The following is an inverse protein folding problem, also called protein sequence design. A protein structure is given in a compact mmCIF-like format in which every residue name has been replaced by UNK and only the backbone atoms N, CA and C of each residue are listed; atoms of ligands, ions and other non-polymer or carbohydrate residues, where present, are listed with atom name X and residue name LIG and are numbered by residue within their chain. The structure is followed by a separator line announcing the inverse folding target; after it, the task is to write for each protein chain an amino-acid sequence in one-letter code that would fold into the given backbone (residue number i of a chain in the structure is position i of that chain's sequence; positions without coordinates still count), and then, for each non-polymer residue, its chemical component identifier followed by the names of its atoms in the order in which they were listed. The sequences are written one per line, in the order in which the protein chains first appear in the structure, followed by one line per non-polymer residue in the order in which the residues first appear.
data_IF_762442268781
#
_entry.id   IF_762442268781
#
_cell.length_a   1.000
_cell.length_b   1.000
_cell.length_c   1.000
_cell.angle_alpha   90.00
_cell.angle_beta   90.00
_cell.angle_gamma   90.00
#
_symmetry.space_group_name_H-M   'P 1'
#
loop_
_entity.id
_entity.type
_entity.pdbx_description
1 polymer ?
#
# COMPACT_ATOMS: atom_id res chain seq x y z
N UNK A 1 -1.17 -41.80 -46.17
CA UNK A 1 -1.02 -41.21 -44.84
C UNK A 1 -2.01 -40.45 -43.99
N UNK A 2 -2.39 -40.38 -42.78
CA UNK A 2 -2.80 -39.70 -41.67
C UNK A 2 -5.03 -39.09 -42.07
N UNK A 3 -5.48 -39.25 -41.17
CA UNK A 3 -5.53 -39.28 -39.60
C UNK A 3 -7.08 -39.79 -39.27
N UNK A 4 -7.27 -40.38 -38.53
CA UNK A 4 -8.32 -40.61 -37.63
C UNK A 4 -8.54 -39.46 -36.77
N UNK A 5 -9.54 -38.48 -37.04
CA UNK A 5 -9.99 -38.35 -35.09
C UNK A 5 -11.71 -38.06 -35.36
N UNK A 6 -12.10 -38.69 -34.38
CA UNK A 6 -14.08 -38.20 -34.56
C UNK A 6 -14.07 -36.83 -33.36
N UNK A 7 -15.32 -37.11 -32.50
CA UNK A 7 -15.78 -36.47 -31.13
C UNK A 7 -16.21 -35.54 -31.54
N UNK A 8 -17.97 -35.41 -30.94
CA UNK A 8 -18.38 -35.14 -29.68
C UNK A 8 -18.55 -33.81 -29.29
N UNK A 9 -19.57 -33.31 -28.40
CA UNK A 9 -20.37 -33.48 -27.98
C UNK A 9 -21.69 -32.40 -27.41
N UNK A 10 -22.64 -32.54 -27.96
CA UNK A 10 -23.25 -33.46 -26.36
C UNK A 10 -23.81 -32.22 -25.39
N UNK A 11 -25.18 -31.52 -24.83
CA UNK A 11 -25.56 -31.29 -23.87
C UNK A 11 -25.14 -30.25 -23.48
N UNK A 12 -26.12 -29.54 -23.76
CA UNK A 12 -27.01 -27.77 -23.48
C UNK A 12 -27.04 -28.47 -21.60
N UNK A 13 -26.26 -28.45 -20.51
CA UNK A 13 -26.52 -27.86 -19.44
C UNK A 13 -26.49 -26.38 -18.70
N UNK A 14 -27.86 -25.92 -18.56
CA UNK A 14 -28.63 -25.64 -17.63
C UNK A 14 -27.30 -25.09 -16.56
N UNK A 15 -26.36 -24.07 -16.78
CA UNK A 15 -26.09 -23.38 -15.59
C UNK A 15 -26.34 -21.98 -15.02
N UNK A 16 -27.66 -22.45 -14.20
CA UNK A 16 -27.75 -21.59 -12.91
C UNK A 16 -27.04 -21.19 -12.45
N UNK A 17 -26.85 -19.79 -12.83
CA UNK A 17 -25.89 -18.82 -11.59
C UNK A 17 -26.34 -19.31 -9.61
N UNK A 18 -25.36 -20.34 -9.54
CA UNK A 18 -25.28 -20.17 -7.90
C UNK A 18 -24.86 -19.05 -7.25
N UNK A 19 -25.20 -18.13 -7.20
CA UNK A 19 -25.32 -17.10 -6.24
C UNK A 19 -25.27 -17.68 -5.14
N UNK A 20 -23.99 -18.42 -4.50
CA UNK A 20 -23.38 -18.38 -3.17
C UNK A 20 -23.05 -17.22 -2.67
N UNK A 21 -24.12 -16.32 -2.04
CA UNK A 21 -23.72 -15.60 -0.99
C UNK A 21 -23.15 -16.59 0.16
N UNK A 22 -22.04 -15.80 0.17
CA UNK A 22 -21.01 -16.15 1.18
C UNK A 22 -20.61 -14.68 1.85
N UNK A 23 -22.13 -13.87 2.49
CA UNK A 23 -22.03 -12.69 3.37
C UNK A 23 -21.56 -13.34 4.89
N UNK A 24 -20.79 -12.89 5.82
CA UNK A 24 -21.01 -13.42 7.32
C UNK A 24 -19.18 -14.56 6.75
N UNK A 25 -18.43 -13.52 7.46
CA UNK A 25 -18.37 -12.84 8.97
C UNK A 25 -17.39 -11.41 8.83
N UNK A 26 -17.38 -10.78 9.12
CA UNK A 26 -16.59 -9.68 9.99
C UNK A 26 -17.70 -9.59 10.97
N UNK A 27 -17.08 -10.71 11.95
CA UNK A 27 -17.68 -10.33 13.72
C UNK A 27 -17.47 -9.00 14.14
N UNK A 28 -18.21 -8.13 14.30
CA UNK A 28 -17.91 -6.74 15.67
C UNK A 28 -16.72 -6.93 15.90
N UNK A 29 -16.23 -6.26 15.52
CA UNK A 29 -14.74 -5.70 16.21
C UNK A 29 -15.24 -4.61 16.46
N UNK A 30 -16.12 -4.15 17.16
CA UNK A 30 -16.60 -2.93 17.86
C UNK A 30 -15.43 -2.05 18.36
N UNK A 31 -14.33 -2.61 18.16
CA UNK A 31 -13.18 -2.06 18.27
C UNK A 31 -12.40 -0.98 17.61
N UNK A 32 -12.70 -1.11 16.24
CA UNK A 32 -12.31 -0.03 15.39
C UNK A 32 -13.48 0.95 14.53
N UNK A 33 -14.54 1.12 15.21
CA UNK A 33 -15.43 1.61 15.44
C UNK A 33 -15.47 3.12 16.76
N UNK A 34 -15.83 4.46 16.09
CA UNK A 34 -16.35 5.15 17.14
C UNK A 34 -17.79 6.21 16.74
N UNK A 35 -18.02 6.66 17.51
CA UNK A 35 -18.73 7.74 17.63
C UNK A 35 -18.21 9.14 17.08
N UNK A 36 -18.12 9.73 15.83
CA UNK A 36 -17.33 10.71 15.50
C UNK A 36 -16.94 11.96 16.25
N UNK A 37 -16.07 12.24 16.97
CA UNK A 37 -15.82 13.20 17.57
C UNK A 37 -15.35 15.03 16.78
N UNK A 38 -16.42 15.61 16.43
CA UNK A 38 -15.98 17.09 15.83
C UNK A 38 -14.70 17.86 17.01
N UNK A 39 -15.06 17.57 18.12
CA UNK A 39 -13.84 18.53 19.02
C UNK A 39 -12.70 17.89 19.63
N UNK A 40 -12.40 16.37 18.62
CA UNK A 40 -11.03 16.10 19.24
C UNK A 40 -10.25 16.92 18.75
N UNK A 41 -9.09 17.32 19.66
CA UNK A 41 -7.68 18.03 20.44
C UNK A 41 -6.55 17.08 19.89
N UNK A 42 -6.69 15.50 19.90
CA UNK A 42 -5.66 14.87 19.59
C UNK A 42 -5.40 14.30 17.87
N UNK A 43 -4.23 14.90 17.97
CA UNK A 43 -4.37 14.29 15.89
C UNK A 43 -4.39 13.01 16.32
N UNK A 44 -4.41 12.33 14.72
CA UNK A 44 -4.24 11.16 14.02
C UNK A 44 -2.45 10.78 14.19
N UNK A 45 -2.44 9.58 14.69
CA UNK A 45 -0.76 8.69 14.52
C UNK A 45 -0.84 7.74 13.04
N UNK A 46 0.12 7.81 12.81
CA UNK A 46 0.97 7.07 11.14
C UNK A 46 1.97 6.37 12.12
N UNK A 47 2.07 4.80 11.86
CA UNK A 47 2.89 4.16 11.89
C UNK A 47 3.48 2.89 10.63
N UNK A 48 4.24 2.99 10.73
CA UNK A 48 4.43 2.54 9.24
C UNK A 48 5.01 1.08 9.41
N UNK A 49 4.47 -0.27 9.27
CA UNK A 49 4.96 -1.49 8.98
C UNK A 49 5.41 -1.88 7.47
N UNK A 50 6.63 -2.61 7.81
CA UNK A 50 6.96 -2.98 6.80
C UNK A 50 8.06 -4.53 6.93
N UNK A 51 7.43 -5.25 6.02
CA UNK A 51 7.62 -6.84 6.38
C UNK A 51 8.31 -7.48 5.12
N UNK A 52 9.63 -7.67 4.88
CA UNK A 52 10.76 -8.36 4.23
C UNK A 52 10.14 -9.39 3.47
N UNK A 53 10.69 -10.07 2.84
CA UNK A 53 10.42 -11.48 1.87
C UNK A 53 10.94 -12.70 3.31
N UNK A 54 11.97 -12.52 4.33
CA UNK A 54 11.77 -13.05 5.38
C UNK A 54 10.68 -12.81 6.80
N UNK A 55 9.83 -12.29 6.22
CA UNK A 55 8.41 -12.39 6.98
C UNK A 55 8.78 -11.58 8.62
N UNK A 56 9.97 -11.45 8.70
CA UNK A 56 9.93 -10.23 9.85
C UNK A 56 9.71 -8.69 10.23
N UNK A 57 9.15 -8.36 11.16
CA UNK A 57 8.36 -7.53 10.69
C UNK A 57 8.70 -6.10 11.58
N UNK A 58 9.37 -4.86 10.91
CA UNK A 58 9.59 -3.47 11.50
C UNK A 58 8.77 -3.10 11.89
N UNK A 59 8.79 -2.20 12.39
CA UNK A 59 7.83 -0.69 12.87
C UNK A 59 8.26 0.27 13.17
N UNK A 60 7.55 1.51 12.55
CA UNK A 60 8.61 2.68 12.26
C UNK A 60 7.21 3.80 12.88
N UNK A 61 7.16 4.56 13.67
CA UNK A 61 6.50 5.52 14.03
C UNK A 61 6.70 7.18 13.66
N UNK A 62 5.03 7.64 12.92
CA UNK A 62 5.74 8.84 11.94
C UNK A 62 6.76 9.10 10.87
N UNK A 63 8.10 9.56 11.00
CA UNK A 63 8.63 9.74 10.17
C UNK A 63 9.92 8.88 10.39
N UNK A 64 10.64 8.29 9.44
CA UNK A 64 11.27 7.23 9.44
C UNK A 64 12.02 6.54 7.88
N UNK A 65 13.32 5.73 8.52
CA UNK A 65 13.74 5.44 7.01
C UNK A 65 13.85 3.55 7.33
N UNK A 66 13.88 2.83 6.09
CA UNK A 66 14.28 1.99 5.94
C UNK A 66 15.04 1.43 4.85
N UNK A 67 16.30 0.55 5.09
CA UNK A 67 17.09 0.01 4.09
C UNK A 67 16.85 -1.39 3.79
N UNK A 68 16.91 -2.24 2.42
CA UNK A 68 17.19 -3.07 1.95
C UNK A 68 17.48 -3.31 0.36
N UNK A 69 18.09 -4.75 0.21
CA UNK A 69 19.07 -4.41 -1.52
C UNK A 69 18.10 -4.86 -2.34
N UNK A 70 18.76 -4.41 -3.75
CA UNK A 70 17.65 -3.89 -4.81
C UNK A 70 17.12 -5.91 -4.86
N UNK A 71 15.80 -5.90 -5.05
CA UNK A 71 15.18 -7.56 -5.29
C UNK A 71 14.56 -8.53 -4.36
N UNK A 72 14.89 -7.95 -3.43
CA UNK A 72 14.63 -8.48 -1.76
C UNK A 72 12.94 -8.65 -1.50
N UNK A 73 11.94 -7.36 -2.36
CA UNK A 73 10.97 -7.54 -1.81
C UNK A 73 10.65 -7.20 -0.69
N UNK A 74 9.86 -6.30 -0.87
CA UNK A 74 9.54 -6.01 0.55
C UNK A 74 7.86 -5.38 0.26
N UNK A 75 7.10 -5.40 1.90
CA UNK A 75 5.73 -5.06 1.67
C UNK A 75 5.73 -3.59 2.53
N UNK A 76 4.90 -2.65 2.12
CA UNK A 76 4.77 -1.80 3.52
C UNK A 76 3.64 -1.25 3.04
N UNK A 77 2.89 -1.27 4.67
CA UNK A 77 1.46 -0.76 5.31
C UNK A 77 1.54 0.72 5.98
N UNK A 78 0.83 1.45 5.54
CA UNK A 78 0.73 2.30 6.84
C UNK A 78 -0.35 1.93 7.62
N UNK A 79 -0.44 2.36 9.02
CA UNK A 79 -1.48 2.58 9.63
C UNK A 79 -1.89 3.92 10.07
N UNK A 80 -3.10 4.61 9.84
CA UNK A 80 -3.58 5.98 10.48
C UNK A 80 -4.32 4.91 11.89
N UNK A 81 -4.30 5.92 12.76
CA UNK A 81 -5.63 5.80 14.03
C UNK A 81 -5.41 6.67 14.73
N UNK A 82 -6.93 6.98 14.91
CA UNK A 82 -7.49 8.08 15.81
C UNK A 82 -8.33 7.30 16.89
N UNK A 83 -8.67 7.83 17.87
CA UNK A 83 -9.54 7.01 19.15
C UNK A 83 -11.12 8.60 18.64
N UNK A 84 -10.88 9.39 18.41
CA UNK A 84 -11.96 10.52 17.91
C UNK A 84 -12.88 10.13 16.27
N UNK A 85 -12.54 9.36 15.64
CA UNK A 85 -12.10 8.85 14.27
C UNK A 85 -11.60 9.25 13.16
N UNK A 86 -11.50 8.72 11.72
CA UNK A 86 -10.71 9.16 10.93
C UNK A 86 -11.61 9.39 9.97
N UNK A 87 -11.82 10.74 9.73
CA UNK A 87 -11.93 11.39 8.39
C UNK A 87 -11.45 11.15 6.57
N UNK A 88 -10.56 11.19 6.84
CA UNK A 88 -9.92 11.53 5.21
C UNK A 88 -8.29 10.72 5.58
N UNK A 89 -7.94 10.31 4.68
CA UNK A 89 -6.73 9.80 4.34
C UNK A 89 -5.86 9.76 3.29
N UNK A 90 -4.75 10.59 3.42
CA UNK A 90 -3.89 11.01 1.99
C UNK A 90 -2.97 10.40 1.37
N UNK A 91 -2.40 10.07 0.58
CA UNK A 91 -1.07 9.11 0.70
C UNK A 91 -0.10 9.65 -0.36
N UNK A 92 1.33 9.45 -0.79
CA UNK A 92 1.86 10.18 -1.69
C UNK A 92 3.01 9.04 -2.04
N UNK A 93 3.81 8.86 -3.48
CA UNK A 93 4.70 7.85 -3.62
C UNK A 93 5.73 8.36 -4.42
N UNK A 94 7.17 8.48 -4.25
CA UNK A 94 7.93 9.35 -5.28
C UNK A 94 8.83 8.22 -5.21
N UNK A 95 9.68 7.87 -6.39
CA UNK A 95 10.49 6.92 -7.28
C UNK A 95 11.56 7.46 -7.46
N UNK A 96 13.02 7.08 -7.14
CA UNK A 96 14.10 7.70 -7.65
C UNK A 96 15.38 6.60 -7.80
N UNK A 97 16.43 6.53 -8.84
CA UNK A 97 16.96 5.78 -8.49
C UNK A 97 18.22 6.01 -9.75
N UNK A 98 19.63 5.76 -9.61
CA UNK A 98 20.71 5.55 -10.20
C UNK A 98 20.99 4.52 -11.07
N UNK A 99 21.21 4.52 -12.33
CA UNK A 99 21.61 3.90 -13.35
C UNK A 99 22.78 3.88 -13.81
N UNK A 100 24.38 3.16 -13.68
CA UNK A 100 25.11 3.03 -13.98
C UNK A 100 26.29 1.87 -14.77
N UNK A 101 26.85 2.11 -15.64
CA UNK A 101 27.61 1.65 -16.42
C UNK A 101 29.09 2.04 -17.18
N UNK A 102 30.20 1.83 -16.96
CA UNK A 102 31.60 2.31 -17.39
C UNK A 102 31.68 3.54 -17.86
N UNK A 103 31.53 4.98 -16.75
CA UNK A 103 31.77 6.06 -17.06
C UNK A 103 30.54 6.74 -17.20
N UNK A 104 29.59 6.13 -17.34
CA UNK A 104 28.03 6.58 -17.84
C UNK A 104 27.12 6.58 -16.83
N UNK A 105 26.50 7.52 -16.26
CA UNK A 105 25.51 7.05 -15.09
C UNK A 105 24.52 8.10 -16.01
N UNK A 106 23.14 7.75 -15.34
CA UNK A 106 21.96 7.63 -15.35
C UNK A 106 21.12 7.99 -14.61
N UNK A 107 21.01 9.57 -14.19
CA UNK A 107 19.81 9.59 -13.04
C UNK A 107 18.62 9.09 -13.54
N UNK A 108 17.79 8.37 -13.37
CA UNK A 108 16.12 7.94 -13.66
C UNK A 108 15.19 9.39 -13.35
N UNK A 109 14.35 9.45 -14.18
CA UNK A 109 13.34 10.73 -13.88
C UNK A 109 12.83 10.46 -12.59
N UNK A 110 12.37 11.48 -11.61
CA UNK A 110 11.34 11.14 -10.62
C UNK A 110 9.74 10.37 -11.42
N UNK A 111 9.88 9.84 -10.43
CA UNK A 111 7.91 8.81 -11.22
C UNK A 111 7.68 9.83 -9.73
N UNK A 112 7.01 10.01 -10.00
CA UNK A 112 5.55 10.33 -9.10
C UNK A 112 5.89 11.92 -8.31
N UNK A 113 5.25 12.79 -7.56
CA UNK A 113 4.46 11.82 -6.63
C UNK A 113 3.10 11.55 -7.17
N UNK A 114 2.23 10.30 -6.94
CA UNK A 114 1.20 9.86 -7.46
C UNK A 114 0.41 10.15 -6.05
N UNK A 115 -0.40 11.16 -5.72
CA UNK A 115 -1.15 11.58 -4.81
C UNK A 115 -2.54 10.79 -4.42
N UNK A 116 -3.19 10.49 -3.68
CA UNK A 116 -4.28 10.10 -3.61
C UNK A 116 -4.72 10.48 -2.33
N UNK A 117 -6.53 10.66 -2.19
CA UNK A 117 -7.09 11.42 -1.36
C UNK A 117 -8.41 10.50 -1.44
N UNK A 118 -8.79 10.21 -0.21
CA UNK A 118 -9.39 9.00 0.13
C UNK A 118 -10.66 9.35 1.46
N UNK A 119 -11.05 10.15 1.47
CA UNK A 119 -12.98 10.30 2.59
C UNK A 119 -13.30 9.25 2.49
N UNK A 120 -12.82 8.58 4.32
CA UNK A 120 -13.47 7.73 4.49
C UNK A 120 -15.13 7.36 5.17
N UNK A 121 -15.46 8.18 5.28
CA UNK A 121 -17.39 8.54 5.41
C UNK A 121 -17.51 8.22 6.95
N UNK A 122 -19.12 7.93 7.09
CA UNK A 122 -19.23 6.97 8.20
C UNK A 122 -19.91 6.00 7.96
N UNK A 123 -20.35 4.65 8.56
CA UNK A 123 -21.19 3.89 8.03
C UNK A 123 -22.49 3.88 7.97
N UNK A 124 -23.43 2.74 8.12
CA UNK A 124 -24.69 3.23 8.22
C UNK A 124 -25.70 3.75 9.34
N UNK A 125 -24.65 3.63 10.42
CA UNK A 125 -25.29 3.59 11.55
C UNK A 125 -24.35 5.64 11.80
N UNK A 126 -23.48 5.86 11.39
CA UNK A 126 -23.13 7.05 11.46
C UNK A 126 -21.65 7.15 12.46
N UNK A 127 -21.23 6.14 12.18
CA UNK A 127 -19.37 5.69 13.32
C UNK A 127 -18.81 5.92 12.11
N UNK A 128 -17.78 6.46 12.85
CA UNK A 128 -16.29 6.42 11.70
C UNK A 128 -15.25 5.42 12.21
N UNK A 129 -14.41 4.79 11.25
CA UNK A 129 -13.25 4.51 11.59
C UNK A 129 -12.06 4.77 12.27
N UNK A 130 -11.74 3.95 13.60
CA UNK A 130 -10.76 4.27 14.21
C UNK A 130 -9.29 3.59 14.09
N UNK A 131 -9.26 3.29 13.03
CA UNK A 131 -7.80 2.61 12.45
C UNK A 131 -8.11 2.29 11.15
N UNK A 132 -7.22 2.87 9.87
CA UNK A 132 -6.99 2.65 8.66
C UNK A 132 -5.94 2.22 8.97
N UNK A 133 -5.92 1.08 7.34
CA UNK A 133 -4.51 -0.04 7.00
C UNK A 133 -4.32 0.87 5.30
N UNK A 134 -2.99 1.52 5.14
CA UNK A 134 -3.28 1.55 3.41
C UNK A 134 -1.99 0.73 3.20
N UNK A 135 -2.09 -0.24 1.99
CA UNK A 135 -0.94 -0.34 1.47
C UNK A 135 -0.04 0.31 0.55
N UNK A 136 0.93 -0.20 0.15
CA UNK A 136 1.58 0.60 -0.54
C UNK A 136 2.64 -0.50 -1.84
N UNK A 137 2.04 -0.58 -2.89
CA UNK A 137 3.48 -1.71 -3.41
C UNK A 137 4.60 -1.13 -3.97
N UNK A 138 4.97 -1.39 -3.49
CA UNK A 138 6.68 -0.87 -3.82
C UNK A 138 7.50 -1.89 -4.44
N UNK A 139 6.36 -2.45 -5.14
CA UNK A 139 7.64 -3.86 -5.61
C UNK A 139 7.81 -4.08 -7.33
N UNK A 140 8.15 -2.78 -8.04
CA UNK A 140 8.23 -3.24 -9.55
C UNK A 140 9.00 -1.47 -10.25
N UNK A 141 9.53 -0.98 -9.53
CA UNK A 141 9.79 0.00 -10.58
C UNK A 141 11.34 0.84 -10.55
N UNK A 142 12.30 0.15 -9.97
CA UNK A 142 13.72 -0.23 -9.76
C UNK A 142 14.28 -0.25 -11.27
N UNK A 143 13.76 -0.07 -12.83
CA UNK A 143 14.58 -0.65 -13.77
C UNK A 143 15.18 0.23 -14.40
N UNK A 144 16.56 -0.50 -14.53
CA UNK A 144 17.61 -0.05 -15.37
C UNK A 144 17.22 -0.27 -17.27
N UNK A 145 17.54 0.82 -17.71
CA UNK A 145 17.79 0.96 -18.98
C UNK A 145 18.77 -0.36 -19.54
N UNK A 146 18.61 -1.14 -20.69
CA UNK A 146 19.61 -1.92 -21.26
C UNK A 146 21.08 -1.44 -21.20
N UNK A 147 21.82 -2.21 -20.79
CA UNK A 147 23.33 -2.10 -20.93
C UNK A 147 23.61 -0.91 -19.57
N UNK A 148 22.80 -0.69 -18.14
CA UNK A 148 22.90 0.00 -17.31
C UNK A 148 22.36 -0.80 -16.32
N UNK A 149 23.21 -0.94 -15.02
CA UNK A 149 23.04 -1.66 -13.98
C UNK A 149 22.48 -0.55 -12.63
N UNK A 150 21.75 -1.03 -12.00
CA UNK A 150 21.34 -0.81 -10.60
C UNK A 150 22.40 -0.11 -9.86
N UNK A 151 22.59 1.28 -9.10
CA UNK A 151 23.22 1.44 -8.25
C UNK A 151 22.87 1.59 -7.07
N UNK A 152 21.77 2.35 -6.60
CA UNK A 152 20.58 2.77 -5.34
C UNK A 152 19.45 3.44 -5.84
N UNK A 153 18.63 3.67 -4.96
CA UNK A 153 17.58 4.42 -5.30
C UNK A 153 16.60 4.46 -3.93
N UNK A 154 15.70 5.48 -4.06
CA UNK A 154 15.01 5.50 -2.80
C UNK A 154 13.53 5.74 -3.38
N UNK A 155 12.64 5.16 -2.34
CA UNK A 155 11.17 5.41 -2.33
C UNK A 155 10.94 6.37 -1.33
N UNK A 156 10.32 6.89 -1.70
CA UNK A 156 9.61 8.17 -0.28
C UNK A 156 8.06 8.00 -0.15
N UNK A 157 7.52 6.98 0.30
CA UNK A 157 6.17 7.17 0.82
C UNK A 157 5.75 8.12 1.84
N UNK A 158 4.33 8.54 1.66
CA UNK A 158 3.80 9.70 2.76
C UNK A 158 2.42 9.09 2.67
N UNK A 159 2.18 9.27 4.07
CA UNK A 159 0.48 8.68 4.90
C UNK A 159 0.20 9.79 5.31
N UNK A 160 -1.14 10.69 5.29
CA UNK A 160 -1.11 11.65 6.57
C UNK A 160 -3.07 11.31 6.36
N UNK A 161 -3.46 11.10 8.03
CA UNK A 161 -4.66 11.18 8.15
C UNK A 161 -5.35 12.69 9.00
N UNK A 162 -6.26 12.64 8.82
CA UNK A 162 -7.28 13.69 9.06
C UNK A 162 -8.33 12.96 10.03
N UNK A 163 -8.39 13.48 11.15
CA UNK A 163 -9.91 13.43 11.82
C UNK A 163 -10.88 14.15 11.88
N UNK A 164 -12.02 14.10 12.39
CA UNK A 164 -13.26 14.51 12.12
C UNK A 164 -13.04 15.80 13.36
N UNK A 165 -12.05 16.61 13.71
CA UNK A 165 -11.76 17.51 14.49
C UNK A 165 -11.04 18.76 13.90
N UNK A 166 -10.67 17.95 12.64
CA UNK A 166 -9.41 18.45 11.79
C UNK A 166 -8.31 18.29 11.51
N UNK A 167 -7.83 17.56 12.27
CA UNK A 167 -6.16 17.72 12.87
C UNK A 167 -5.59 16.45 12.04
N UNK A 168 -4.58 17.01 11.61
CA UNK A 168 -3.85 16.19 10.02
C UNK A 168 -2.71 15.58 11.17
N UNK A 169 -2.14 14.55 10.79
CA UNK A 169 -0.58 14.02 11.32
C UNK A 169 -0.46 13.36 9.80
N UNK A 170 1.20 14.13 9.67
CA UNK A 170 1.55 12.93 8.42
C UNK A 170 2.82 12.38 8.66
N UNK A 171 3.04 11.06 8.21
CA UNK A 171 4.21 10.22 8.56
C UNK A 171 4.76 10.56 6.74
N UNK A 172 6.04 10.15 6.85
CA UNK A 172 6.63 9.82 6.04
C UNK A 172 8.04 8.84 6.01
N UNK A 173 7.91 7.79 5.33
CA UNK A 173 8.63 6.76 5.15
C UNK A 173 9.58 6.79 3.98
N UNK A 174 11.22 7.06 4.05
CA UNK A 174 12.32 6.63 2.67
C UNK A 174 12.37 5.43 2.83
N UNK A 175 12.56 4.50 1.89
CA UNK A 175 13.53 3.26 1.69
C UNK A 175 14.03 3.47 1.13
N UNK A 176 15.56 3.19 1.51
CA UNK A 176 17.33 3.19 0.56
C UNK A 176 17.15 1.75 0.17
N UNK A 177 17.17 1.68 -1.20
CA UNK A 177 17.53 0.34 -1.88
C UNK A 177 19.17 0.87 -2.32
N UNK A 178 19.62 -0.43 -1.91
CA UNK A 178 21.16 -0.55 -1.90
C UNK A 178 21.18 -1.53 -3.34
N UNK A 179 22.24 -1.73 -4.25
CA UNK A 179 22.48 -2.69 -4.85
C UNK A 179 23.33 -4.02 -4.07
N UNK A 180 22.63 -5.13 -4.54
CA UNK A 180 22.87 -6.53 -3.77
C UNK A 180 24.35 -6.37 -3.66
N UNK A 181 25.00 -6.89 -2.30
CA UNK A 181 26.27 -7.11 -2.47
C UNK A 181 26.48 -8.18 -3.13
#
# INVERSE_FOLDING_TARGET
MKNRIPFFLQDSILRLPFFFSVISFISSCDSCQTTPDVYDKTPPTVQWIITPATGEKDTIEGNGTYATSFAEGIHVMAVVKDEGGIDEVHTSQLYNWDCYTNGFGLQSPFFGPVNQSMPLGLDSHGNALTLFPVGFDVTTYLVCPTGLNFQQGAVTLKCAGTNFGHLTTEGTLMIQVNQKR
#
